data_IF_157190858091
#
_entry.id   IF_157190858091
#
_cell.length_a   1.000
_cell.length_b   1.000
_cell.length_c   1.000
_cell.angle_alpha   90.00
_cell.angle_beta   90.00
_cell.angle_gamma   90.00
#
_symmetry.space_group_name_H-M   'P 1'
#
loop_
_entity.id
_entity.type
_entity.pdbx_description
1 polymer ?
#
# COMPACT_ATOMS: atom_id res chain seq x y z
N UNK A 1 -18.64 -15.87 -12.84
CA UNK A 1 -17.73 -16.43 -11.32
C UNK A 1 -17.37 -14.72 -10.48
N UNK A 2 -18.33 -14.77 -9.34
CA UNK A 2 -18.25 -13.40 -9.02
C UNK A 2 -16.75 -13.64 -8.39
N UNK A 3 -16.31 -11.95 -8.45
CA UNK A 3 -14.95 -11.49 -7.92
C UNK A 3 -15.15 -11.51 -6.71
N UNK A 4 -13.77 -11.78 -5.65
CA UNK A 4 -13.83 -11.77 -4.48
C UNK A 4 -13.49 -11.08 -3.60
N UNK A 5 -13.19 -10.82 -2.88
CA UNK A 5 -12.33 -9.82 -2.18
C UNK A 5 -10.95 -9.94 -1.79
N UNK A 6 -10.08 -10.88 -2.55
CA UNK A 6 -9.06 -11.60 -2.70
C UNK A 6 -7.80 -11.35 -3.99
N UNK A 7 -9.20 -10.54 -4.72
CA UNK A 7 -8.93 -9.84 -6.23
C UNK A 7 -8.71 -8.73 -6.17
N UNK A 8 -8.77 -7.41 -5.19
CA UNK A 8 -8.59 -6.88 -4.65
C UNK A 8 -7.31 -6.11 -3.69
N UNK A 9 -6.66 -4.64 -3.72
CA UNK A 9 -5.84 -4.07 -3.31
C UNK A 9 -6.70 -3.08 -2.93
N UNK A 10 -6.73 -2.64 -1.47
CA UNK A 10 -7.32 -1.38 -0.91
C UNK A 10 -5.85 -0.55 -1.17
N UNK A 11 -6.77 1.02 -1.22
CA UNK A 11 -5.05 1.81 -1.55
C UNK A 11 -6.18 2.73 -0.49
N UNK A 12 -5.09 2.97 0.86
CA UNK A 12 -5.33 4.15 1.73
C UNK A 12 -4.83 5.09 1.59
N UNK A 13 -5.24 6.23 1.41
CA UNK A 13 -4.74 7.66 1.16
C UNK A 13 -5.38 8.84 1.94
N UNK A 14 -4.64 9.89 2.07
CA UNK A 14 -4.92 11.23 2.48
C UNK A 14 -5.40 10.89 3.96
N UNK A 15 -4.61 9.89 4.81
CA UNK A 15 -4.60 9.83 6.23
C UNK A 15 -3.26 10.32 6.75
N UNK A 16 -3.17 9.80 7.94
CA UNK A 16 -1.87 10.43 9.20
C UNK A 16 -1.64 8.71 9.32
N UNK A 17 -0.23 8.74 8.93
CA UNK A 17 0.40 7.48 10.25
C UNK A 17 0.19 8.64 11.57
N UNK A 18 0.37 7.47 12.64
CA UNK A 18 0.51 7.75 14.40
C UNK A 18 1.45 6.95 14.71
N UNK A 19 2.13 7.28 15.79
CA UNK A 19 3.21 6.24 15.97
C UNK A 19 3.17 4.88 17.03
N UNK A 20 2.13 5.67 18.24
CA UNK A 20 1.79 4.67 19.29
C UNK A 20 0.77 4.18 19.28
N UNK A 21 -0.36 3.44 18.83
CA UNK A 21 0.07 2.25 18.05
C UNK A 21 0.45 2.68 16.66
N UNK A 22 1.17 2.17 15.97
CA UNK A 22 1.01 2.57 14.69
C UNK A 22 -0.17 2.31 13.77
N UNK A 23 -0.69 3.28 13.17
CA UNK A 23 -2.20 2.76 12.43
C UNK A 23 -2.20 4.01 11.91
N UNK A 24 -3.09 4.06 10.09
CA UNK A 24 -3.37 5.53 9.25
C UNK A 24 -4.52 5.61 9.31
N UNK A 25 -4.74 6.73 9.94
CA UNK A 25 -5.95 7.86 10.74
C UNK A 25 -6.06 8.71 9.78
N UNK A 26 -7.79 8.59 9.99
CA UNK A 26 -8.51 9.67 8.94
C UNK A 26 -8.34 9.29 7.36
N UNK A 27 -7.57 8.60 6.69
CA UNK A 27 -7.76 8.46 5.59
C UNK A 27 -9.09 8.13 4.81
N UNK A 28 -8.94 8.01 3.19
CA UNK A 28 -9.64 7.74 2.51
C UNK A 28 -9.53 6.38 1.95
N UNK A 29 -10.40 5.29 1.72
CA UNK A 29 -9.83 4.08 0.76
C UNK A 29 -10.64 3.79 -0.38
N UNK A 30 -9.71 3.65 -1.82
CA UNK A 30 -9.95 3.07 -3.47
C UNK A 30 -9.57 1.76 -3.36
N UNK A 31 -10.37 1.11 -3.91
CA UNK A 31 -10.18 -0.51 -4.29
C UNK A 31 -9.68 -0.73 -5.71
N UNK A 32 -8.81 -1.43 -5.94
CA UNK A 32 -7.79 -1.51 -7.21
C UNK A 32 -7.86 -2.90 -6.94
N UNK A 33 -8.63 -3.54 -8.48
CA UNK A 33 -8.18 -4.74 -9.03
C UNK A 33 -6.61 -5.30 -8.81
N UNK A 34 -6.47 -6.16 -8.67
CA UNK A 34 -5.22 -6.72 -8.26
C UNK A 34 -4.65 -7.13 -10.42
N UNK A 35 -5.59 -7.48 -11.13
CA UNK A 35 -5.09 -7.52 -11.93
C UNK A 35 -4.45 -6.14 -12.70
N UNK A 36 -4.66 -4.73 -12.37
CA UNK A 36 -4.57 -3.99 -12.82
C UNK A 36 -2.96 -3.80 -12.35
N UNK A 37 -2.97 -3.70 -10.64
CA UNK A 37 -1.69 -3.88 -10.24
C UNK A 37 -0.78 -4.79 -11.33
N UNK A 38 -0.68 -6.11 -11.19
CA UNK A 38 -0.42 -6.71 -11.83
C UNK A 38 0.29 -7.04 -13.44
N UNK A 39 -0.02 -5.42 -14.30
CA UNK A 39 0.28 -5.03 -15.01
C UNK A 39 1.06 -3.90 -15.96
N UNK A 40 1.44 -3.49 -14.15
CA UNK A 40 2.22 -2.37 -13.95
C UNK A 40 3.67 -2.81 -13.78
N UNK A 41 4.34 -1.50 -13.71
CA UNK A 41 5.48 -1.80 -13.27
C UNK A 41 5.97 -0.89 -12.07
N UNK A 42 7.01 -0.69 -11.44
CA UNK A 42 7.79 -0.15 -10.65
C UNK A 42 7.62 1.44 -11.17
N UNK A 43 7.89 1.89 -11.97
CA UNK A 43 7.90 3.09 -12.81
C UNK A 43 6.52 3.30 -13.17
N UNK A 44 5.66 2.99 -13.43
CA UNK A 44 4.61 3.59 -13.67
C UNK A 44 3.13 3.19 -12.44
N UNK A 45 3.86 2.45 -11.36
CA UNK A 45 2.76 2.61 -10.06
C UNK A 45 2.95 3.71 -9.34
N UNK A 46 3.71 4.19 -9.05
CA UNK A 46 3.76 5.64 -8.09
C UNK A 46 2.70 6.62 -9.05
N UNK A 47 3.11 6.76 -10.57
CA UNK A 47 2.59 7.63 -11.20
C UNK A 47 1.09 7.44 -11.14
N UNK A 48 1.10 6.11 -11.21
CA UNK A 48 -0.51 5.46 -11.16
C UNK A 48 -1.28 5.88 -9.67
N UNK A 49 -0.97 5.57 -8.78
CA UNK A 49 -1.43 6.24 -7.55
C UNK A 49 -1.13 7.56 -7.27
N UNK A 50 -0.71 8.49 -7.68
CA UNK A 50 -0.31 9.60 -7.87
C UNK A 50 -2.14 9.92 -8.27
N UNK A 51 -2.03 9.44 -9.09
CA UNK A 51 -3.32 9.78 -10.50
C UNK A 51 -4.87 9.81 -9.49
N UNK A 52 -5.00 8.31 -9.04
CA UNK A 52 -5.52 7.44 -8.12
C UNK A 52 -5.86 8.67 -6.87
N UNK A 53 -5.31 8.88 -6.18
CA UNK A 53 -5.36 10.23 -5.06
C UNK A 53 -5.41 11.45 -5.23
N UNK A 54 -5.08 11.57 -6.85
CA UNK A 54 -4.83 12.97 -7.00
C UNK A 54 -3.90 14.03 -6.01
N UNK A 55 -3.14 13.42 -5.63
CA UNK A 55 -2.22 14.14 -4.57
C UNK A 55 -0.38 13.38 -5.19
N UNK A 56 0.22 13.77 -4.00
CA UNK A 56 1.81 13.62 -4.49
C UNK A 56 2.37 12.50 -3.99
N UNK A 57 2.26 11.05 -3.73
CA UNK A 57 2.93 10.05 -3.13
C UNK A 57 4.27 10.39 -3.21
N UNK A 58 4.48 10.43 -1.63
CA UNK A 58 6.05 10.76 -1.36
C UNK A 58 6.43 9.28 -0.49
N UNK A 59 5.92 8.53 0.24
CA UNK A 59 5.88 7.11 0.23
C UNK A 59 4.79 5.98 0.29
N UNK A 60 5.50 5.00 -0.01
CA UNK A 60 4.26 4.03 -0.34
C UNK A 60 4.50 2.65 0.11
N UNK A 61 3.45 2.21 1.07
CA UNK A 61 3.74 1.08 1.76
C UNK A 61 3.00 -0.23 1.55
N UNK A 62 2.59 -1.17 1.77
CA UNK A 62 2.20 -2.29 2.00
C UNK A 62 2.16 -2.97 2.96
N UNK A 63 1.04 -3.93 3.26
CA UNK A 63 0.92 -4.57 4.15
C UNK A 63 -0.71 -5.70 4.48
N UNK A 64 -0.53 -6.85 4.50
CA UNK A 64 -1.41 -7.80 4.57
C UNK A 64 -2.19 -7.34 5.32
N UNK A 65 -3.39 -7.83 4.88
CA UNK A 65 -4.66 -7.50 5.57
C UNK A 65 -5.05 -8.01 6.67
N UNK A 66 -5.37 -7.43 7.82
CA UNK A 66 -5.50 -8.58 8.86
C UNK A 66 -4.00 -8.32 9.71
N UNK A 67 -3.27 -7.70 9.22
CA UNK A 67 -2.23 -8.13 9.90
C UNK A 67 -1.53 -6.86 10.56
N UNK A 68 -0.66 -6.44 12.11
CA UNK A 68 -0.88 -5.09 12.44
C UNK A 68 0.49 -4.52 11.69
N UNK A 69 -0.06 -2.56 11.29
CA UNK A 69 0.97 -2.19 10.53
C UNK A 69 2.77 -2.00 11.34
N UNK A 70 2.67 -2.18 12.41
CA UNK A 70 4.15 -2.64 13.37
C UNK A 70 4.91 -3.29 12.62
N UNK A 71 4.07 -4.82 12.51
CA UNK A 71 4.38 -5.93 12.08
C UNK A 71 4.43 -6.47 10.47
N UNK A 72 3.74 -6.10 10.31
CA UNK A 72 3.70 -5.79 8.52
C UNK A 72 3.51 -5.45 7.33
N UNK A 73 4.10 -3.75 7.73
CA UNK A 73 4.27 -2.86 7.14
C UNK A 73 5.91 -3.12 6.45
N UNK A 74 5.82 -3.01 4.91
CA UNK A 74 7.04 -2.89 4.19
C UNK A 74 6.53 -1.82 3.06
N UNK A 75 7.35 -0.94 2.57
CA UNK A 75 7.68 0.04 1.66
C UNK A 75 7.51 -0.46 0.70
N UNK A 76 7.90 -0.05 -0.68
CA UNK A 76 7.98 0.19 -2.03
C UNK A 76 8.29 1.10 -2.62
N UNK A 77 9.95 1.20 -2.66
CA UNK A 77 10.98 2.22 -2.50
C UNK A 77 11.52 1.57 -4.51
N UNK A 78 11.37 0.71 -4.92
CA UNK A 78 12.02 0.25 -5.83
C UNK A 78 11.57 -1.23 -6.30
N UNK A 79 12.46 -1.46 -7.74
CA UNK A 79 11.68 -2.72 -8.37
C UNK A 79 11.72 -3.99 -7.44
N UNK A 80 12.48 -4.42 -6.58
CA UNK A 80 12.64 -5.08 -5.97
C UNK A 80 11.76 -5.40 -4.70
N UNK A 81 11.42 -4.47 -4.09
CA UNK A 81 9.99 -4.12 -3.45
C UNK A 81 8.73 -4.14 -3.90
N UNK A 82 8.87 -3.88 -5.29
CA UNK A 82 7.55 -3.67 -6.28
C UNK A 82 7.41 -5.57 -6.70
N UNK A 83 8.47 -6.04 -6.90
CA UNK A 83 8.12 -7.69 -7.24
C UNK A 83 8.22 -8.30 -6.41
N UNK A 84 8.63 -8.08 -4.62
CA UNK A 84 7.91 -8.79 -3.57
C UNK A 84 6.83 -8.32 -2.90
N UNK A 85 6.13 -7.18 -3.37
CA UNK A 85 4.73 -7.02 -3.24
C UNK A 85 3.71 -7.84 -4.63
N UNK A 86 4.70 -7.75 -5.69
CA UNK A 86 3.82 -8.53 -6.16
C UNK A 86 3.62 -10.27 -6.16
N UNK A 87 5.15 -10.64 -5.30
CA UNK A 87 4.65 -12.16 -5.37
C UNK A 87 3.86 -12.32 -3.78
N UNK A 88 3.58 -11.13 -3.06
CA UNK A 88 3.11 -11.37 -1.72
C UNK A 88 1.56 -11.54 -2.06
N UNK A 89 1.33 -10.55 -3.02
CA UNK A 89 -0.37 -10.56 -3.82
C UNK A 89 -0.31 -12.17 -4.09
N UNK A 90 0.46 -12.52 -4.84
CA UNK A 90 0.03 -13.85 -5.52
C UNK A 90 -0.17 -14.96 -4.21
N UNK A 91 0.53 -15.00 -2.76
CA UNK A 91 0.54 -15.85 -1.76
C UNK A 91 -0.10 -15.02 -0.59
N UNK A 92 -0.59 -14.46 -0.42
CA UNK A 92 -1.18 -13.59 0.84
C UNK A 92 -3.00 -12.98 0.19
N UNK A 93 -2.87 -12.97 -0.88
CA UNK A 93 -4.45 -12.91 -1.41
C UNK A 93 -5.02 -11.65 -1.40
N UNK A 94 -5.30 -10.77 0.02
CA UNK A 94 -5.25 -9.95 -0.03
C UNK A 94 -4.65 -8.94 0.76
N UNK A 95 -3.77 -7.54 -0.15
CA UNK A 95 -2.50 -6.76 0.64
C UNK A 95 -3.61 -5.41 0.74
N UNK A 96 -2.90 -4.25 1.50
CA UNK A 96 -3.43 -3.01 1.76
C UNK A 96 -2.43 -2.12 1.23
N UNK A 97 -2.34 -1.06 0.68
CA UNK A 97 -1.44 -0.49 0.06
C UNK A 97 -1.55 0.99 1.11
N UNK A 98 -0.69 1.77 1.71
CA UNK A 98 -0.68 2.51 2.30
C UNK A 98 -0.06 4.13 1.94
N UNK A 99 -0.47 4.92 1.60
CA UNK A 99 0.19 6.25 0.45
C UNK A 99 0.56 7.18 1.67
N UNK A 100 1.29 7.35 2.17
CA UNK A 100 2.12 8.81 2.69
C UNK A 100 2.61 10.05 1.72
N UNK A 101 1.81 10.93 2.36
CA UNK A 101 2.33 12.07 1.53
C UNK A 101 2.90 13.35 2.36
N UNK A 102 2.89 12.92 3.57
CA UNK A 102 4.21 13.42 4.08
C UNK A 102 5.43 13.06 4.52
N UNK A 103 5.85 12.15 3.58
CA UNK A 103 7.08 11.36 4.07
C UNK A 103 7.44 11.08 6.11
N UNK A 104 6.84 10.41 6.66
CA UNK A 104 6.89 10.34 8.06
C UNK A 104 8.04 9.12 8.40
N UNK A 105 8.28 8.83 9.41
CA UNK A 105 9.59 8.37 9.40
C UNK A 105 8.94 7.06 10.53
N UNK A 106 8.37 5.95 9.67
CA UNK A 106 7.59 5.15 10.19
C UNK A 106 8.31 4.12 10.94
N UNK A 107 9.81 3.56 10.04
CA UNK A 107 10.52 2.60 10.12
C UNK A 107 11.33 2.95 11.77
N UNK A 108 11.38 4.29 11.80
CA UNK A 108 11.71 4.92 13.16
C UNK A 108 10.75 4.72 14.49
N UNK A 109 9.38 5.06 13.90
CA UNK A 109 8.25 4.63 15.27
C UNK A 109 8.59 3.56 15.49
N UNK A 110 8.91 2.14 14.45
CA UNK A 110 8.74 0.39 14.79
C UNK A 110 9.33 -0.18 16.02
N UNK A 111 10.69 0.67 15.77
CA UNK A 111 11.55 0.04 16.96
C UNK A 111 11.33 -0.32 17.94
#
# INVERSE_FOLDING_TARGET
MAEDAYTIVNVHYQGLFTPTPLIYFDGVKASVPQTVVKKTNFDDFIPFLEKLTNGRCRDVYYCPHEVMLSEGLHAIQNNCDFNEFLEDMNKKKRLDVYVDHHHEPLFDWIR
#
